data_IF_285669190325
#
_entry.id   IF_285669190325
#
_cell.length_a   1.000
_cell.length_b   1.000
_cell.length_c   1.000
_cell.angle_alpha   90.00
_cell.angle_beta   90.00
_cell.angle_gamma   90.00
#
_symmetry.space_group_name_H-M   'P 1'
#
loop_
_entity.id
_entity.type
_entity.pdbx_description
1 polymer ?
#
# COMPACT_ATOMS: atom_id res chain seq x y z
N UNK A 1 16.25 54.01 30.37
CA UNK A 1 16.99 53.94 29.47
C UNK A 1 16.81 52.69 28.65
N UNK A 2 16.73 53.02 27.14
CA UNK A 2 16.55 52.20 26.20
C UNK A 2 15.75 51.35 25.98
N UNK A 3 14.31 51.19 25.07
CA UNK A 3 14.31 51.35 23.68
C UNK A 3 14.52 49.86 22.73
N UNK A 4 13.19 49.45 22.26
CA UNK A 4 12.96 48.95 21.06
C UNK A 4 13.73 47.21 21.06
N UNK A 5 12.58 46.46 20.49
CA UNK A 5 11.37 46.26 19.04
C UNK A 5 11.30 44.76 19.20
N UNK A 6 10.07 44.53 19.08
CA UNK A 6 9.60 43.41 18.24
C UNK A 6 10.36 43.46 16.86
N UNK A 7 10.25 41.95 16.32
CA UNK A 7 10.61 41.86 14.63
C UNK A 7 10.26 40.20 14.72
N UNK A 8 9.12 40.08 13.89
CA UNK A 8 9.10 39.17 12.87
C UNK A 8 9.89 38.72 12.25
N UNK A 9 10.17 37.64 11.42
CA UNK A 9 11.08 37.58 10.04
C UNK A 9 10.21 36.15 9.45
N UNK A 10 9.68 36.79 8.04
CA UNK A 10 8.77 36.57 7.44
C UNK A 10 9.85 35.14 6.16
N UNK A 11 9.05 34.48 6.07
CA UNK A 11 9.57 33.47 5.26
C UNK A 11 9.27 33.98 3.55
N UNK A 12 9.88 34.01 2.61
CA UNK A 12 9.57 35.02 1.79
C UNK A 12 9.19 33.89 0.42
N UNK A 13 8.11 34.28 -0.54
CA UNK A 13 7.83 33.39 -1.25
C UNK A 13 8.61 33.53 -2.85
N UNK A 14 9.45 32.66 -3.25
CA UNK A 14 9.87 32.53 -4.37
C UNK A 14 8.86 32.45 -6.21
N UNK A 15 8.37 33.49 -5.89
CA UNK A 15 7.75 33.26 -7.34
C UNK A 15 8.74 32.60 -8.61
N UNK A 16 8.63 31.95 -9.24
CA UNK A 16 9.20 31.79 -10.99
C UNK A 16 8.23 32.26 -12.16
N UNK A 17 8.24 33.50 -12.86
CA UNK A 17 7.82 34.07 -13.57
C UNK A 17 8.40 33.73 -14.96
N UNK A 18 8.25 33.38 -15.68
CA UNK A 18 8.00 33.06 -17.27
C UNK A 18 8.67 34.37 -18.30
N UNK A 19 9.79 34.47 -18.98
CA UNK A 19 9.82 35.41 -20.07
C UNK A 19 9.42 34.91 -21.68
N UNK A 20 8.68 35.39 -21.90
CA UNK A 20 8.04 35.87 -23.60
C UNK A 20 8.81 36.88 -23.84
N UNK A 21 9.88 36.66 -24.89
CA UNK A 21 9.49 37.68 -26.36
C UNK A 21 10.41 37.01 -27.39
N UNK A 22 9.83 37.06 -28.41
CA UNK A 22 10.18 37.56 -29.73
C UNK A 22 11.38 36.85 -30.40
N UNK A 23 10.93 35.92 -31.92
CA UNK A 23 11.30 36.16 -33.13
C UNK A 23 13.03 37.36 -33.29
N UNK A 24 13.61 36.42 -34.40
CA UNK A 24 14.41 36.42 -35.65
C UNK A 24 14.56 34.94 -36.01
N UNK A 25 14.81 35.68 -37.57
CA UNK A 25 15.19 34.80 -38.35
C UNK A 25 16.43 34.71 -38.70
N UNK A 26 16.87 33.77 -39.53
CA UNK A 26 18.26 33.72 -40.67
C UNK A 26 18.38 32.24 -41.28
N UNK A 27 18.31 32.63 -42.80
CA UNK A 27 18.77 32.17 -44.11
C UNK A 27 20.13 31.41 -43.98
N UNK A 28 20.02 29.74 -44.52
CA UNK A 28 21.33 29.22 -44.67
C UNK A 28 20.56 27.91 -45.20
N UNK A 29 20.43 27.49 -46.54
CA UNK A 29 21.70 27.70 -47.56
C UNK A 29 21.28 26.18 -48.68
N UNK A 30 20.98 26.39 -49.55
CA UNK A 30 20.71 25.36 -50.15
C UNK A 30 21.63 24.46 -51.26
N UNK A 31 21.70 23.72 -50.96
CA UNK A 31 22.87 22.30 -51.88
C UNK A 31 21.71 21.61 -52.14
N UNK A 32 21.85 21.28 -53.60
CA UNK A 32 21.21 20.40 -53.96
C UNK A 32 22.22 19.38 -54.36
N UNK A 33 21.48 17.87 -53.82
CA UNK A 33 22.44 17.00 -55.15
C UNK A 33 20.85 15.76 -55.66
N UNK A 34 20.14 15.83 -56.44
CA UNK A 34 19.29 14.69 -57.27
C UNK A 34 19.90 13.81 -58.09
N UNK A 35 20.13 12.56 -57.09
CA UNK A 35 19.50 10.98 -58.60
C UNK A 35 19.44 10.23 -58.16
N UNK A 36 18.94 9.16 -58.38
CA UNK A 36 17.90 7.90 -58.62
C UNK A 36 16.90 7.88 -57.66
N UNK A 37 15.78 7.33 -58.04
CA UNK A 37 14.85 6.06 -58.13
C UNK A 37 13.47 6.94 -57.38
N UNK A 38 12.63 7.06 -58.17
CA UNK A 38 11.19 6.99 -57.23
C UNK A 38 10.70 6.18 -56.91
N UNK A 39 9.96 7.01 -55.71
CA UNK A 39 8.48 6.14 -55.18
C UNK A 39 8.00 7.12 -54.22
N UNK A 40 7.33 7.88 -54.28
CA UNK A 40 6.44 9.21 -53.31
C UNK A 40 5.73 8.04 -52.07
N UNK A 41 6.64 8.08 -50.94
CA UNK A 41 5.99 7.24 -49.81
C UNK A 41 5.29 8.67 -49.04
N UNK A 42 3.92 8.25 -49.22
CA UNK A 42 2.90 9.30 -48.11
C UNK A 42 3.06 9.20 -46.82
N UNK A 43 3.45 9.84 -46.17
CA UNK A 43 3.41 9.69 -44.97
C UNK A 43 2.48 10.81 -44.26
N UNK A 44 1.53 9.42 -43.82
CA UNK A 44 0.26 9.63 -43.02
C UNK A 44 0.58 10.39 -41.62
N UNK A 45 0.03 11.36 -41.63
CA UNK A 45 0.45 11.99 -39.91
C UNK A 45 -0.90 11.48 -39.30
N UNK A 46 -0.21 10.28 -38.41
CA UNK A 46 -1.19 9.57 -37.30
C UNK A 46 -1.10 10.35 -36.11
N UNK A 47 -2.12 11.70 -35.60
CA UNK A 47 -2.49 12.00 -34.79
C UNK A 47 -2.78 11.18 -33.58
N UNK A 48 -2.18 10.59 -32.60
CA UNK A 48 -1.83 10.10 -31.18
C UNK A 48 -3.05 10.67 -30.76
N UNK A 49 -4.49 10.11 -30.38
CA UNK A 49 -4.90 10.50 -29.44
C UNK A 49 -4.39 10.97 -28.39
N UNK A 50 -4.59 12.07 -27.75
CA UNK A 50 -4.42 12.28 -26.43
C UNK A 50 -5.44 12.68 -25.56
N UNK A 51 -5.14 10.87 -25.06
CA UNK A 51 -6.26 10.44 -24.06
C UNK A 51 -5.53 11.09 -22.74
N UNK A 52 -6.73 12.25 -22.30
CA UNK A 52 -6.70 12.89 -21.14
C UNK A 52 -6.96 11.77 -20.32
N UNK A 53 -6.06 10.94 -19.28
CA UNK A 53 -6.50 9.84 -18.02
C UNK A 53 -7.25 10.31 -17.60
N UNK A 54 -8.01 10.10 -17.57
CA UNK A 54 -9.61 10.06 -16.25
C UNK A 54 -8.74 9.62 -15.17
N UNK A 55 -8.75 9.56 -14.13
CA UNK A 55 -8.33 9.14 -12.92
C UNK A 55 -9.55 8.14 -12.58
N UNK A 56 -10.08 7.02 -13.48
CA UNK A 56 -10.59 6.52 -12.67
C UNK A 56 -10.06 5.15 -11.95
N UNK A 57 -10.66 5.25 -10.31
CA UNK A 57 -10.19 4.23 -10.13
C UNK A 57 -11.22 2.73 -10.91
N UNK A 58 -10.43 2.03 -10.89
CA UNK A 58 -11.34 0.16 -11.58
C UNK A 58 -12.58 0.56 -10.59
N UNK A 59 -13.75 0.79 -11.22
CA UNK A 59 -15.02 0.70 -10.58
C UNK A 59 -15.70 -0.43 -11.42
N UNK A 60 -14.79 -1.20 -10.50
CA UNK A 60 -16.14 -2.21 -9.97
C UNK A 60 -17.67 -1.72 -9.80
N UNK A 61 -18.37 -2.43 -10.68
CA UNK A 61 -20.11 -2.13 -10.48
C UNK A 61 -20.41 -2.26 -9.49
N UNK A 62 -21.26 -1.26 -8.64
CA UNK A 62 -21.69 -1.01 -7.70
C UNK A 62 -22.44 -2.70 -7.27
N UNK A 63 -22.31 -3.31 -6.26
CA UNK A 63 -23.03 -4.04 -5.76
C UNK A 63 -24.71 -4.32 -5.01
N UNK A 64 -25.45 -4.02 -5.04
CA UNK A 64 -26.17 -3.54 -4.02
C UNK A 64 -26.84 -4.98 -3.30
N UNK A 65 -26.75 -6.37 -3.60
CA UNK A 65 -27.06 -7.57 -3.48
C UNK A 65 -26.17 -7.89 -2.76
N UNK A 66 -25.03 -7.43 -2.10
CA UNK A 66 -24.16 -7.80 -1.72
C UNK A 66 -24.24 -8.56 -0.61
N UNK A 67 -23.70 -9.71 0.19
CA UNK A 67 -23.68 -10.18 1.80
C UNK A 67 -23.60 -8.94 2.16
N UNK A 68 -24.23 -8.87 4.05
CA UNK A 68 -23.90 -7.80 4.49
C UNK A 68 -23.33 -8.67 5.86
N UNK A 69 -22.52 -8.03 6.84
CA UNK A 69 -22.14 -8.59 7.85
C UNK A 69 -23.06 -8.55 8.71
N UNK A 70 -24.34 -7.81 8.69
CA UNK A 70 -25.69 -8.39 9.65
C UNK A 70 -26.72 -8.37 9.01
N UNK A 71 -26.41 -9.82 9.04
CA UNK A 71 -28.22 -9.54 7.96
C UNK A 71 -29.47 -9.12 8.34
N UNK A 72 -30.24 -8.34 7.83
CA UNK A 72 -31.28 -8.07 7.92
C UNK A 72 -31.15 -6.24 8.30
N UNK A 73 -29.91 -6.25 8.02
CA UNK A 73 -29.64 -4.28 8.08
C UNK A 73 -30.03 -3.94 6.82
N UNK A 74 -29.79 -2.44 6.57
CA UNK A 74 -29.66 -1.77 5.60
C UNK A 74 -28.07 -1.14 5.59
N UNK A 75 -27.21 -1.08 4.74
CA UNK A 75 -26.06 -1.02 4.83
C UNK A 75 -26.02 0.50 4.48
N UNK A 76 -25.11 1.18 5.39
CA UNK A 76 -24.93 2.83 5.17
C UNK A 76 -24.86 3.39 3.30
N UNK A 77 -25.23 5.12 3.09
CA UNK A 77 -25.24 4.95 1.59
C UNK A 77 -24.08 5.14 0.84
N UNK A 78 -22.62 5.50 2.06
CA UNK A 78 -21.34 5.35 1.31
C UNK A 78 -20.82 4.16 1.00
N UNK A 79 -21.26 3.24 1.50
CA UNK A 79 -20.61 2.00 0.80
C UNK A 79 -21.84 1.12 -0.37
N UNK A 80 -21.28 1.36 -1.26
CA UNK A 80 -22.00 1.04 -2.36
C UNK A 80 -21.74 -0.12 -2.84
N UNK A 81 -20.55 -1.23 -2.10
CA UNK A 81 -20.00 -2.25 -2.72
C UNK A 81 -19.52 -2.32 -4.34
N UNK A 82 -18.52 -1.24 -4.34
CA UNK A 82 -18.00 -1.35 -5.68
C UNK A 82 -16.34 -1.65 -4.92
N UNK A 83 -16.25 -1.59 -3.33
CA UNK A 83 -14.86 -1.33 -2.60
C UNK A 83 -14.43 -3.12 -2.74
N UNK A 84 -13.17 -3.40 -2.74
CA UNK A 84 -12.90 -4.93 -2.51
C UNK A 84 -13.29 -4.90 -1.14
N UNK A 85 -14.25 -6.18 -0.37
CA UNK A 85 -14.36 -6.48 0.55
C UNK A 85 -15.44 -5.85 1.95
N UNK A 86 -16.24 -4.89 1.06
CA UNK A 86 -17.42 -4.07 1.48
C UNK A 86 -18.23 -5.22 1.49
N UNK A 87 -18.42 -5.49 3.06
CA UNK A 87 -19.64 -5.94 4.12
C UNK A 87 -21.17 -4.90 4.38
N UNK A 88 -20.96 -3.55 3.57
CA UNK A 88 -21.25 -2.68 5.12
C UNK A 88 -21.11 -2.76 5.93
N UNK A 89 -19.96 -2.98 6.63
CA UNK A 89 -19.61 -2.75 8.21
C UNK A 89 -19.18 -1.42 8.51
N UNK A 90 -19.84 -0.35 8.89
CA UNK A 90 -19.15 1.07 9.46
C UNK A 90 -20.17 1.51 10.42
N UNK A 91 -20.57 0.77 11.68
CA UNK A 91 -21.83 1.26 12.37
C UNK A 91 -21.81 2.48 13.41
N UNK A 92 -20.03 2.85 13.17
CA UNK A 92 -19.96 4.26 13.92
C UNK A 92 -19.47 5.98 12.90
N UNK A 93 -19.62 5.42 11.62
CA UNK A 93 -19.96 6.30 10.34
C UNK A 93 -18.81 6.90 10.14
N UNK A 94 -17.31 5.80 10.62
CA UNK A 94 -15.60 6.64 10.50
C UNK A 94 -15.57 6.87 8.89
N UNK A 95 -16.48 5.71 8.00
CA UNK A 95 -15.97 6.26 6.76
C UNK A 95 -17.10 7.29 6.16
N UNK A 96 -17.50 8.38 6.80
CA UNK A 96 -18.79 8.55 5.99
C UNK A 96 -18.20 9.73 4.99
N UNK A 97 -17.72 10.45 5.69
CA UNK A 97 -16.50 11.18 4.09
C UNK A 97 -15.65 10.96 3.28
N UNK A 98 -15.94 10.82 1.84
CA UNK A 98 -15.53 10.35 0.76
C UNK A 98 -13.75 10.52 1.17
N UNK A 99 -13.56 11.62 1.96
CA UNK A 99 -11.62 12.09 2.20
C UNK A 99 -11.21 10.66 2.78
N UNK A 100 -12.25 10.44 3.64
CA UNK A 100 -11.48 9.71 5.00
C UNK A 100 -11.86 8.11 4.98
N UNK A 101 -12.70 8.34 3.74
CA UNK A 101 -12.95 6.66 3.38
C UNK A 101 -11.53 5.97 2.51
N UNK A 102 -11.35 7.14 1.70
CA UNK A 102 -10.08 7.23 0.92
C UNK A 102 -8.69 6.47 1.22
N UNK A 103 -8.71 7.65 2.37
CA UNK A 103 -7.51 7.30 3.54
C UNK A 103 -7.43 6.21 4.45
N UNK A 104 -8.95 5.50 4.83
CA UNK A 104 -9.02 4.07 5.47
C UNK A 104 -9.22 2.53 4.54
N UNK A 105 -9.34 3.33 3.71
CA UNK A 105 -9.08 1.91 2.25
C UNK A 105 -7.25 1.92 2.38
N UNK A 106 -6.45 2.76 2.42
CA UNK A 106 -4.99 2.95 1.90
C UNK A 106 -4.64 2.29 3.48
N UNK A 107 -5.51 3.14 4.31
CA UNK A 107 -4.86 2.45 6.23
C UNK A 107 -4.93 1.09 5.89
N UNK A 108 -6.19 0.62 5.75
CA UNK A 108 -6.66 -1.12 6.19
C UNK A 108 -5.54 -1.97 5.22
N UNK A 109 -5.28 -1.44 3.63
CA UNK A 109 -4.50 -2.12 2.67
C UNK A 109 -3.00 -2.35 3.21
N UNK A 110 -2.28 -1.27 4.26
CA UNK A 110 -1.28 -1.37 4.93
C UNK A 110 -0.53 -2.18 6.08
N UNK A 111 -2.15 -2.20 6.56
CA UNK A 111 -2.14 -2.45 8.41
C UNK A 111 -2.51 -4.21 7.58
N UNK A 112 -2.98 -4.63 6.44
CA UNK A 112 -3.63 -6.18 6.41
C UNK A 112 -1.79 -6.66 5.65
N UNK A 113 -1.36 -5.76 5.23
CA UNK A 113 0.02 -6.59 4.13
C UNK A 113 0.67 -6.35 5.03
N UNK A 114 1.29 -5.75 5.96
CA UNK A 114 1.84 -6.08 7.55
C UNK A 114 1.39 -6.33 8.05
N UNK A 115 0.02 -7.04 8.80
CA UNK A 115 -0.10 -7.95 9.62
C UNK A 115 -0.18 -9.61 8.53
N UNK A 116 -0.16 -9.38 7.84
CA UNK A 116 0.14 -10.79 6.95
C UNK A 116 1.36 -11.29 6.71
N UNK A 117 2.26 -10.76 6.58
CA UNK A 117 3.68 -10.40 6.57
C UNK A 117 4.05 -10.93 8.39
N UNK A 118 3.54 -10.46 9.52
CA UNK A 118 3.54 -10.77 10.69
C UNK A 118 3.65 -11.63 11.29
N UNK A 119 2.08 -12.01 11.07
CA UNK A 119 1.31 -13.29 11.01
C UNK A 119 2.28 -14.55 10.67
N UNK A 120 2.57 -14.77 9.23
CA UNK A 120 4.00 -15.80 8.52
C UNK A 120 5.05 -15.77 9.88
N UNK A 121 5.51 -14.28 9.73
CA UNK A 121 7.05 -14.29 10.64
C UNK A 121 6.83 -14.87 12.16
N UNK A 122 5.89 -15.08 12.87
CA UNK A 122 5.32 -15.75 13.84
C UNK A 122 4.70 -17.08 13.87
N UNK A 123 3.67 -17.25 13.17
CA UNK A 123 3.11 -18.58 13.34
C UNK A 123 4.40 -19.97 11.98
N UNK A 124 5.06 -19.24 11.37
CA UNK A 124 5.87 -20.40 10.47
C UNK A 124 6.87 -20.53 11.38
N UNK A 125 8.10 -19.74 11.80
CA UNK A 125 9.37 -20.15 12.54
C UNK A 125 8.91 -20.94 13.46
N UNK A 126 8.50 -20.37 14.70
CA UNK A 126 7.17 -21.15 15.62
C UNK A 126 6.87 -22.85 15.20
N UNK A 127 6.47 -22.61 14.09
CA UNK A 127 5.63 -24.33 14.05
C UNK A 127 6.88 -25.11 13.61
N UNK A 128 7.51 -24.32 12.99
CA UNK A 128 9.00 -25.19 12.02
C UNK A 128 9.74 -25.86 13.56
N UNK A 129 9.70 -24.62 14.23
CA UNK A 129 10.99 -24.42 15.47
C UNK A 129 10.38 -26.05 16.31
N UNK A 130 9.11 -26.16 16.68
CA UNK A 130 7.91 -27.29 17.13
C UNK A 130 8.63 -28.71 16.73
N UNK A 131 8.63 -28.31 15.01
CA UNK A 131 8.68 -29.75 14.39
C UNK A 131 10.41 -30.11 14.41
N UNK A 132 11.24 -29.81 14.91
CA UNK A 132 12.28 -29.32 14.94
C UNK A 132 13.46 -29.37 13.67
N UNK A 133 12.79 -28.74 12.34
CA UNK A 133 13.68 -28.22 11.72
C UNK A 133 14.12 -26.62 11.81
N UNK A 134 13.76 -26.01 12.62
CA UNK A 134 14.19 -24.75 13.16
C UNK A 134 14.61 -24.53 14.47
N UNK A 135 15.57 -23.67 15.07
CA UNK A 135 15.84 -23.39 16.05
C UNK A 135 15.76 -21.75 16.33
N UNK A 136 14.88 -21.38 16.05
CA UNK A 136 14.67 -20.20 15.95
C UNK A 136 14.04 -20.02 17.57
N UNK A 137 14.29 -18.48 18.20
CA UNK A 137 13.79 -17.88 19.59
C UNK A 137 12.07 -17.89 19.21
N UNK A 138 11.67 -17.49 20.85
CA UNK A 138 10.05 -16.96 20.61
C UNK A 138 10.24 -15.61 20.05
N UNK A 139 9.19 -15.15 18.93
CA UNK A 139 8.78 -14.12 18.13
C UNK A 139 8.87 -13.01 19.34
N UNK A 140 8.31 -13.30 20.38
CA UNK A 140 7.83 -12.58 21.68
C UNK A 140 9.25 -11.56 22.08
N UNK A 141 9.83 -12.52 22.20
CA UNK A 141 11.40 -12.20 23.24
C UNK A 141 12.62 -11.79 22.28
N UNK A 142 12.07 -12.34 20.52
CA UNK A 142 13.25 -11.89 19.78
C UNK A 142 13.99 -10.51 19.21
N UNK A 143 13.55 -9.38 20.01
CA UNK A 143 13.78 -7.99 20.04
C UNK A 143 14.82 -7.83 20.80
N UNK A 144 15.22 -8.95 21.97
CA UNK A 144 15.69 -9.00 23.25
C UNK A 144 17.14 -9.20 22.81
N UNK A 145 16.85 -10.26 21.71
CA UNK A 145 18.03 -10.92 21.25
C UNK A 145 19.44 -10.25 20.97
N UNK A 146 21.04 -10.51 20.78
CA UNK A 146 22.12 -9.61 20.56
C UNK A 146 21.74 -9.83 18.88
N UNK A 147 22.33 -9.21 18.38
CA UNK A 147 22.41 -9.15 16.68
C UNK A 147 23.70 -8.73 16.63
N UNK A 148 24.20 -8.70 14.92
CA UNK A 148 25.66 -7.98 14.52
C UNK A 148 25.84 -6.52 14.77
N UNK A 149 25.32 -5.95 15.11
CA UNK A 149 25.08 -4.64 15.41
C UNK A 149 24.15 -4.20 16.55
N UNK A 150 23.77 -2.94 16.95
CA UNK A 150 23.01 -2.65 18.32
C UNK A 150 21.75 -2.49 17.60
N UNK A 151 20.51 -2.46 18.41
CA UNK A 151 19.18 -2.36 18.15
C UNK A 151 18.43 -1.08 17.43
N UNK A 152 19.53 0.39 17.95
CA UNK A 152 19.36 0.93 17.83
C UNK A 152 19.85 1.54 16.24
N UNK A 153 20.97 0.81 15.73
CA UNK A 153 21.31 1.27 14.50
C UNK A 153 20.99 0.72 13.21
N UNK A 154 20.04 -0.73 13.75
CA UNK A 154 19.05 -1.06 13.09
C UNK A 154 18.01 -0.84 12.90
N UNK A 155 17.36 -0.14 13.91
CA UNK A 155 15.92 0.82 14.00
C UNK A 155 16.54 1.63 13.17
N UNK A 156 17.47 2.54 12.80
CA UNK A 156 18.10 4.10 12.44
C UNK A 156 17.61 3.86 10.48
N UNK A 157 18.28 2.64 10.27
CA UNK A 157 18.64 1.85 9.14
C UNK A 157 17.15 1.83 8.62
N UNK A 158 16.37 1.20 9.39
CA UNK A 158 14.79 1.18 8.92
C UNK A 158 13.92 1.84 8.94
N UNK A 159 14.63 3.07 9.42
CA UNK A 159 13.78 4.37 9.76
C UNK A 159 14.05 5.14 8.06
N UNK A 160 15.42 5.03 7.71
CA UNK A 160 15.94 5.62 6.45
C UNK A 160 15.14 4.96 5.34
N UNK A 161 15.24 3.71 5.56
CA UNK A 161 14.72 2.60 4.20
C UNK A 161 13.13 2.28 4.37
N UNK A 162 12.76 2.47 4.67
CA UNK A 162 11.04 2.46 4.81
C UNK A 162 10.84 4.22 5.02
N UNK A 163 11.06 5.12 5.94
CA UNK A 163 10.70 6.25 5.44
C UNK A 163 10.64 6.90 4.50
N UNK A 164 11.92 6.34 3.73
CA UNK A 164 11.99 6.61 1.76
C UNK A 164 10.47 5.97 0.98
N UNK A 165 10.90 4.69 1.47
CA UNK A 165 9.63 4.25 0.61
C UNK A 165 7.75 4.85 1.18
N UNK A 166 7.48 4.85 2.36
CA UNK A 166 6.85 5.26 2.90
C UNK A 166 6.54 6.77 2.75
N UNK A 167 7.65 7.94 2.27
CA UNK A 167 7.38 8.63 1.44
C UNK A 167 7.10 9.21 0.07
N UNK A 168 7.61 8.03 -0.57
CA UNK A 168 6.78 7.79 -2.20
C UNK A 168 5.36 7.53 -1.95
N UNK A 169 5.13 6.79 -1.31
CA UNK A 169 4.05 5.92 -0.78
C UNK A 169 2.87 7.55 -0.76
N UNK A 170 3.29 7.97 0.48
CA UNK A 170 2.21 8.88 0.74
C UNK A 170 2.35 9.89 -0.44
N UNK A 171 3.35 10.70 -0.96
CA UNK A 171 3.19 10.97 -2.31
C UNK A 171 1.93 10.71 -3.51
N UNK A 172 1.85 9.51 -3.29
CA UNK A 172 1.20 8.75 -4.59
C UNK A 172 -0.64 9.47 -3.92
N UNK A 173 -0.27 8.75 -2.44
CA UNK A 173 -2.08 9.42 -2.08
C UNK A 173 -2.47 10.76 -2.33
N UNK A 174 -1.36 11.36 -1.86
CA UNK A 174 -1.92 13.04 -1.94
C UNK A 174 -2.23 13.74 -3.75
N UNK A 175 -1.33 12.44 -4.56
CA UNK A 175 -1.21 12.89 -5.67
C UNK A 175 -0.65 11.86 -6.52
N UNK A 176 -1.69 11.06 -7.16
CA UNK A 176 -1.88 10.10 -7.95
C UNK A 176 -0.82 10.33 -8.44
N UNK A 177 0.05 8.89 -9.00
CA UNK A 177 0.70 9.25 -10.25
C UNK A 177 1.99 9.80 -10.32
N UNK A 178 2.45 10.77 -9.46
CA UNK A 178 3.59 11.51 -8.89
C UNK A 178 4.81 10.99 -8.98
N UNK A 179 4.74 9.63 -8.39
CA UNK A 179 5.69 8.98 -7.84
C UNK A 179 6.33 7.71 -9.26
N UNK A 180 5.63 7.94 -10.29
CA UNK A 180 5.50 6.33 -10.59
C UNK A 180 6.99 6.20 -11.65
N UNK A 181 7.41 7.20 -11.51
CA UNK A 181 9.01 7.13 -12.88
C UNK A 181 9.77 7.35 -11.37
N UNK A 182 10.79 6.47 -11.59
CA UNK A 182 12.16 6.40 -11.16
C UNK A 182 13.07 7.57 -11.41
N UNK A 183 13.65 8.20 -9.99
CA UNK A 183 13.89 9.93 -9.85
C UNK A 183 15.55 9.30 -10.84
N UNK A 184 16.13 8.27 -11.30
CA UNK A 184 17.45 7.91 -11.53
C UNK A 184 17.29 7.47 -12.73
N UNK A 185 16.39 6.45 -13.13
CA UNK A 185 16.08 5.65 -14.22
C UNK A 185 14.59 5.99 -14.81
N UNK A 186 14.40 7.04 -15.67
CA UNK A 186 13.31 7.68 -16.09
C UNK A 186 12.85 5.89 -17.27
N UNK A 187 13.60 5.21 -17.39
CA UNK A 187 13.07 4.09 -18.24
C UNK A 187 11.93 3.11 -17.04
N UNK A 188 12.10 3.14 -16.21
CA UNK A 188 11.32 2.36 -15.01
C UNK A 188 10.37 3.22 -14.94
N UNK A 189 9.19 2.72 -14.85
CA UNK A 189 8.00 3.01 -14.49
C UNK A 189 7.18 1.89 -14.24
N UNK A 190 6.56 2.69 -13.04
CA UNK A 190 5.30 2.30 -12.35
C UNK A 190 4.39 1.75 -13.29
N UNK A 191 3.31 0.55 -13.47
CA UNK A 191 2.54 0.58 -14.30
C UNK A 191 0.91 0.53 -13.53
N UNK A 192 0.78 1.02 -12.38
CA UNK A 192 -0.14 0.84 -11.12
C UNK A 192 -1.40 2.03 -11.87
N UNK A 193 -2.42 1.25 -11.84
CA UNK A 193 -3.67 3.08 -12.04
C UNK A 193 -4.35 3.59 -11.21
N UNK A 194 -4.40 2.17 -10.02
CA UNK A 194 -5.06 2.85 -8.90
C UNK A 194 -4.27 2.75 -7.59
N UNK A 195 -4.31 3.79 -6.52
CA UNK A 195 -3.44 4.04 -5.26
C UNK A 195 -3.51 3.35 -4.61
N UNK A 196 -2.38 2.15 -4.11
CA UNK A 196 -2.01 1.47 -3.33
C UNK A 196 -2.13 -0.18 -4.27
N UNK A 197 -2.24 0.08 -5.59
CA UNK A 197 -1.72 -0.74 -6.07
C UNK A 197 -0.84 -0.40 -7.05
N UNK A 198 0.66 -0.52 -6.56
CA UNK A 198 1.63 0.34 -7.82
C UNK A 198 2.29 -0.84 -8.60
N UNK A 199 1.86 -1.77 -8.79
CA UNK A 199 1.98 -2.69 -10.09
C UNK A 199 3.51 -2.49 -10.46
N UNK A 200 3.72 -2.51 -11.69
CA UNK A 200 5.13 -2.53 -12.32
C UNK A 200 5.99 -3.87 -12.15
N UNK A 201 7.66 -3.66 -12.47
CA UNK A 201 8.50 -4.77 -12.58
C UNK A 201 8.81 -5.40 -10.87
N UNK A 202 8.55 -4.11 -10.32
CA UNK A 202 9.25 -4.70 -9.15
C UNK A 202 7.98 -4.67 -7.89
N UNK A 203 7.06 -4.80 -8.45
CA UNK A 203 5.84 -4.94 -7.49
C UNK A 203 4.62 -5.86 -7.99
N UNK A 204 4.74 -6.32 -9.40
CA UNK A 204 4.12 -7.31 -9.79
C UNK A 204 4.41 -7.71 -11.19
N UNK A 205 6.02 -8.47 -11.11
CA UNK A 205 6.54 -8.86 -11.77
C UNK A 205 5.88 -10.38 -12.98
N UNK A 206 4.68 -10.91 -12.35
CA UNK A 206 3.74 -11.39 -12.92
C UNK A 206 2.63 -11.31 -13.87
N UNK A 207 2.24 -9.48 -13.94
CA UNK A 207 1.55 -8.85 -14.43
C UNK A 207 -0.02 -9.61 -13.48
N UNK A 208 -0.42 -10.16 -12.72
CA UNK A 208 -1.42 -10.38 -11.91
C UNK A 208 -2.61 -9.28 -11.39
N UNK A 209 -1.75 -8.43 -11.48
CA UNK A 209 -2.74 -6.90 -10.51
C UNK A 209 -3.06 -6.21 -12.00
N UNK A 210 -2.65 -6.64 -13.27
CA UNK A 210 -3.83 -5.75 -14.27
C UNK A 210 -4.72 -7.19 -15.16
N UNK A 211 -5.85 -7.15 -15.35
CA UNK A 211 -6.42 -7.85 -16.00
C UNK A 211 -8.19 -7.33 -15.88
N UNK A 212 -8.92 -8.14 -16.24
CA UNK A 212 -10.69 -7.56 -15.80
C UNK A 212 -10.95 -6.94 -14.72
N UNK A 213 -11.61 -6.03 -14.10
CA UNK A 213 -12.48 -5.07 -13.38
C UNK A 213 -12.99 -6.23 -12.03
N UNK A 214 -13.51 -7.53 -12.58
CA UNK A 214 -14.31 -8.53 -12.19
C UNK A 214 -12.50 -9.42 -10.84
N UNK A 215 -12.13 -9.39 -11.96
CA UNK A 215 -10.86 -10.95 -11.43
C UNK A 215 -10.02 -9.82 -10.14
N UNK A 216 -9.98 -8.53 -10.84
CA UNK A 216 -9.03 -7.45 -9.50
C UNK A 216 -9.82 -7.64 -8.49
N UNK A 217 -11.38 -7.53 -8.56
CA UNK A 217 -12.15 -7.30 -7.37
C UNK A 217 -12.12 -8.41 -6.74
N UNK A 218 -12.04 -9.35 -7.32
CA UNK A 218 -12.48 -10.71 -6.65
C UNK A 218 -10.32 -11.46 -5.96
N UNK A 219 -9.61 -10.69 -6.62
CA UNK A 219 -7.90 -10.45 -5.71
C UNK A 219 -8.05 -10.18 -4.92
N UNK A 220 -8.36 -8.96 -4.85
CA UNK A 220 -8.33 -7.42 -3.64
C UNK A 220 -9.05 -8.30 -2.54
N UNK A 221 -10.30 -8.85 -2.69
CA UNK A 221 -11.20 -9.24 -1.63
C UNK A 221 -10.64 -10.11 -1.33
N UNK A 222 -10.24 -10.92 -1.40
CA UNK A 222 -8.79 -12.03 -0.93
C UNK A 222 -7.79 -11.72 -0.20
N UNK A 223 -7.20 -10.73 -0.90
CA UNK A 223 -5.98 -9.58 -0.75
C UNK A 223 -6.65 -9.30 1.22
N UNK A 224 -7.37 -8.54 1.12
CA UNK A 224 -8.40 -8.11 2.41
C UNK A 224 -8.78 -8.89 3.42
N UNK A 225 -9.64 -9.54 2.87
CA UNK A 225 -10.05 -10.84 3.85
C UNK A 225 -8.89 -11.39 4.12
N UNK A 226 -7.70 -11.89 3.80
CA UNK A 226 -6.52 -12.06 4.79
C UNK A 226 -6.30 -11.50 5.55
N UNK A 227 -5.94 -10.15 4.93
CA UNK A 227 -5.26 -9.36 5.88
C UNK A 227 -5.92 -9.02 6.92
N UNK A 228 -7.76 -9.20 7.03
CA UNK A 228 -8.39 -8.77 8.18
C UNK A 228 -8.22 -10.02 9.31
N UNK A 229 -7.90 -11.41 8.53
CA UNK A 229 -7.46 -12.49 9.36
C UNK A 229 -6.38 -12.19 10.07
N UNK A 230 -5.10 -12.01 9.29
CA UNK A 230 -4.03 -11.71 10.12
C UNK A 230 -3.89 -10.74 11.21
N UNK A 231 -5.00 -9.58 10.52
CA UNK A 231 -4.50 -8.92 12.13
C UNK A 231 -4.95 -8.76 13.38
N UNK A 232 -6.18 -9.94 13.15
CA UNK A 232 -6.81 -10.68 14.40
C UNK A 232 -5.60 -11.38 14.43
N UNK A 233 -5.16 -12.51 14.02
CA UNK A 233 -4.11 -13.41 14.35
C UNK A 233 -3.24 -12.82 15.30
N UNK A 234 -2.38 -11.69 14.32
CA UNK A 234 -1.29 -11.41 15.02
C UNK A 234 -1.36 -10.93 16.78
N UNK A 235 -2.63 -10.18 16.61
CA UNK A 235 -3.29 -9.45 17.77
C UNK A 235 -3.39 -10.48 19.02
N UNK A 236 -4.26 -11.59 18.32
CA UNK A 236 -4.60 -12.81 19.20
C UNK A 236 -2.94 -13.24 19.26
N UNK A 237 -1.71 -13.94 18.88
CA UNK A 237 -0.72 -14.14 19.34
C UNK A 237 0.01 -13.32 20.33
N UNK A 238 -0.29 -11.72 20.57
CA UNK A 238 0.11 -11.14 21.27
C UNK A 238 -0.51 -11.21 22.48
N UNK A 239 -1.64 -11.48 22.92
CA UNK A 239 -2.88 -11.58 23.79
C UNK A 239 -2.33 -12.49 24.59
N UNK A 240 -2.33 -13.82 23.73
CA UNK A 240 -1.78 -15.24 24.31
C UNK A 240 -0.78 -15.12 24.90
N UNK A 241 0.78 -14.90 24.08
CA UNK A 241 1.49 -14.61 24.77
C UNK A 241 1.62 -13.79 26.09
N UNK A 242 1.01 -13.08 26.02
CA UNK A 242 0.67 -11.74 27.68
C UNK A 242 0.02 -13.22 28.98
N UNK A 243 -0.55 -14.08 28.66
CA UNK A 243 -1.82 -14.46 29.24
C UNK A 243 -1.25 -16.14 29.81
N UNK A 244 -0.44 -16.41 28.52
CA UNK A 244 -0.78 -17.61 28.66
C UNK A 244 1.25 -18.27 28.55
N UNK A 245 2.17 -16.92 28.83
CA UNK A 245 3.90 -16.54 28.67
C UNK A 245 4.13 -17.99 27.95
N UNK A 246 3.52 -18.37 26.66
CA UNK A 246 3.69 -19.65 25.96
C UNK A 246 3.60 -19.33 24.31
N UNK A 247 4.63 -19.54 23.46
CA UNK A 247 4.24 -19.12 21.81
C UNK A 247 2.61 -19.83 21.75
N UNK A 248 2.07 -19.02 20.79
CA UNK A 248 0.88 -19.36 19.98
C UNK A 248 1.09 -21.14 19.81
N UNK A 249 2.15 -21.42 19.06
CA UNK A 249 1.98 -23.00 18.60
C UNK A 249 1.41 -23.91 19.86
N UNK A 250 2.23 -23.44 21.02
CA UNK A 250 2.17 -24.44 22.39
C UNK A 250 0.67 -24.33 23.06
N UNK A 251 0.02 -22.88 22.50
CA UNK A 251 -1.40 -23.03 23.17
C UNK A 251 -2.38 -23.42 22.22
N UNK A 252 -2.16 -23.37 20.46
CA UNK A 252 -2.68 -24.32 19.54
C UNK A 252 -2.70 -25.59 19.68
N UNK A 253 -1.29 -26.66 20.68
CA UNK A 253 -1.37 -27.88 21.18
C UNK A 253 -2.39 -28.28 22.14
N UNK A 254 -2.28 -27.48 22.93
CA UNK A 254 -2.91 -27.54 24.20
C UNK A 254 -3.97 -27.28 24.46
N UNK A 255 -4.79 -26.37 23.65
CA UNK A 255 -6.17 -26.53 23.47
C UNK A 255 -6.42 -27.10 22.53
N UNK A 256 -5.78 -28.18 21.19
CA UNK A 256 -6.28 -29.46 20.63
C UNK A 256 -6.13 -30.61 21.69
N UNK A 257 -5.32 -30.67 22.88
CA UNK A 257 -5.62 -32.07 23.61
C UNK A 257 -6.89 -31.61 24.43
N UNK A 258 -7.05 -30.47 24.86
CA UNK A 258 -8.11 -30.85 26.09
C UNK A 258 -9.39 -29.59 25.71
N UNK A 259 -10.03 -29.34 24.31
CA UNK A 259 -10.67 -27.90 24.50
C UNK A 259 -11.37 -27.62 25.24
N UNK A 260 -12.26 -28.60 26.41
CA UNK A 260 -12.65 -28.09 26.60
C UNK A 260 -12.86 -27.37 28.12
N UNK A 261 -11.55 -27.73 28.67
CA UNK A 261 -10.87 -27.28 30.09
C UNK A 261 -9.42 -26.18 29.28
N UNK A 262 -8.38 -26.36 28.54
CA UNK A 262 -7.76 -25.22 27.68
C UNK A 262 -8.12 -24.40 27.28
N UNK A 263 -8.47 -23.44 27.84
CA UNK A 263 -9.31 -22.07 27.20
C UNK A 263 -8.62 -21.04 27.74
N UNK A 264 -8.97 -20.01 27.29
CA UNK A 264 -9.20 -18.61 27.94
C UNK A 264 -9.32 -18.80 29.33
N UNK A 265 -9.87 -19.46 30.46
CA UNK A 265 -10.34 -19.23 31.27
C UNK A 265 -9.40 -20.35 32.30
N UNK A 266 -8.52 -20.76 31.62
CA UNK A 266 -7.79 -22.00 32.78
C UNK A 266 -6.33 -20.81 32.98
N UNK A 267 -6.09 -19.88 31.59
CA UNK A 267 -5.12 -18.83 31.92
C UNK A 267 -5.67 -17.63 33.36
N UNK A 268 -7.68 -17.42 33.41
CA UNK A 268 -7.39 -16.25 34.41
C UNK A 268 -7.33 -16.81 35.80
N UNK A 269 -7.41 -18.56 35.68
CA UNK A 269 -7.41 -18.66 37.39
C UNK A 269 -6.66 -18.12 38.33
N UNK A 270 -6.61 -17.22 38.42
CA UNK A 270 -5.89 -16.72 39.74
C UNK A 270 -6.16 -17.34 41.12
#
# INVERSE_FOLDING_TARGET
>A
MASTACASSAIAAVAFSSPSSQKSGSIVGSTKASFLGGKKLRVSKLSAPSGSRSTGTVCAAADPDRPIWFPGSTPPEWLDGSLPGDFGFDPLGLGSDPETLKWNVQAELVHCRWAMLGAAGIFIPEFLTKIGILNTPSWYTAGEQEYFTDKTTLFIVELIFIGWAEGRRWADIIKPGCVNTDPIFPNNKLTGTDVGYPGGLWFDPLGWGAGSPAKLKELRTKEIKNGRLAMLAVMGAWFQAIYTGTGPIDNLFAHLADPGHATIFAAFKG
#
